data_IF_241324948044
#
_entry.id   IF_241324948044
#
_cell.length_a   1.000
_cell.length_b   1.000
_cell.length_c   1.000
_cell.angle_alpha   90.00
_cell.angle_beta   90.00
_cell.angle_gamma   90.00
#
_symmetry.space_group_name_H-M   'P 1'
#
loop_
_entity.id
_entity.type
_entity.pdbx_description
1 polymer ?
#
# COMPACT_ATOMS: atom_id res chain seq x y z
N UNK A 1 15.47 4.00 -5.19
CA UNK A 1 14.30 4.98 -4.99
C UNK A 1 14.47 6.21 -5.69
N UNK A 2 13.18 6.64 -6.23
CA UNK A 2 13.07 8.09 -6.36
C UNK A 2 12.90 8.89 -4.88
N UNK A 3 13.06 10.17 -5.24
CA UNK A 3 13.10 11.20 -4.14
C UNK A 3 10.87 11.21 -3.99
N UNK A 4 10.21 10.77 -5.27
CA UNK A 4 8.90 10.54 -5.15
C UNK A 4 8.39 9.40 -4.29
N UNK A 5 9.33 8.45 -4.71
CA UNK A 5 9.04 6.99 -3.86
C UNK A 5 9.26 6.84 -2.45
N UNK A 6 10.41 7.61 -2.13
CA UNK A 6 11.03 7.81 -1.02
C UNK A 6 9.85 8.46 -0.10
N UNK A 7 9.70 9.60 -0.78
CA UNK A 7 8.74 10.30 0.44
C UNK A 7 6.77 9.55 0.26
N UNK A 8 6.91 8.96 -0.92
CA UNK A 8 5.42 7.69 -0.70
C UNK A 8 5.77 6.70 0.02
N UNK A 9 6.85 6.21 0.43
CA UNK A 9 7.15 4.98 1.52
C UNK A 9 7.19 5.75 2.78
N UNK A 10 7.21 6.85 3.14
CA UNK A 10 7.62 7.97 4.69
C UNK A 10 6.21 7.72 4.85
N UNK A 11 5.14 8.37 3.94
CA UNK A 11 3.55 8.47 3.86
C UNK A 11 2.89 7.24 4.64
N UNK A 12 3.38 6.43 3.83
CA UNK A 12 2.36 4.75 3.64
C UNK A 12 2.93 4.52 5.00
N UNK A 13 3.77 4.15 5.55
CA UNK A 13 4.56 3.98 6.66
C UNK A 13 3.78 4.76 7.95
N UNK A 14 3.47 6.07 7.73
CA UNK A 14 3.05 6.39 8.60
C UNK A 14 1.84 6.67 8.93
N UNK A 15 0.69 6.32 7.38
CA UNK A 15 -0.33 5.92 7.44
C UNK A 15 -0.91 4.62 8.19
N UNK A 16 -0.36 3.47 7.83
CA UNK A 16 0.19 2.11 8.73
C UNK A 16 -0.38 2.15 9.57
N UNK A 17 0.87 2.97 10.29
CA UNK A 17 0.54 3.17 12.01
C UNK A 17 -0.11 3.77 12.54
N UNK A 18 -1.19 4.71 11.77
CA UNK A 18 -2.26 4.97 12.31
C UNK A 18 -3.22 4.61 12.38
N UNK A 19 -3.65 4.00 11.32
CA UNK A 19 -4.48 2.96 10.84
C UNK A 19 -4.46 1.44 11.47
N UNK A 20 -3.69 1.17 12.74
CA UNK A 20 -3.61 -0.10 13.03
C UNK A 20 -2.58 -1.03 12.20
N UNK A 21 -2.34 -1.01 11.12
CA UNK A 21 -1.05 -1.79 10.68
C UNK A 21 -1.96 -1.74 9.32
N UNK A 22 -2.87 -1.62 8.57
CA UNK A 22 -3.28 -1.65 7.37
C UNK A 22 -4.41 -1.07 6.78
N UNK A 23 -4.22 -0.66 5.32
CA UNK A 23 -4.94 0.47 4.31
C UNK A 23 -5.46 -0.04 3.20
N UNK A 24 -6.93 -0.20 2.69
CA UNK A 24 -6.98 -1.17 1.40
C UNK A 24 -6.20 -0.28 -0.02
N UNK A 25 -5.46 -1.29 -1.00
CA UNK A 25 -4.53 -1.06 -1.73
C UNK A 25 -5.20 0.10 -2.75
N UNK A 26 -6.66 0.65 -2.90
CA UNK A 26 -7.03 1.39 -3.40
C UNK A 26 -7.05 2.93 -2.91
N UNK A 27 -7.47 3.09 -1.89
CA UNK A 27 -6.58 4.01 -0.82
C UNK A 27 -5.63 4.72 -0.88
N UNK A 28 -4.96 3.36 -0.41
CA UNK A 28 -3.45 3.96 -0.84
C UNK A 28 -3.05 4.23 -2.18
N UNK A 29 -3.70 3.88 -2.87
CA UNK A 29 -3.00 4.54 -4.65
C UNK A 29 -3.64 5.19 -4.50
N UNK A 30 -5.05 6.02 -4.50
CA UNK A 30 -5.78 7.50 -4.71
C UNK A 30 -5.03 8.48 -3.59
N UNK A 31 -5.16 8.17 -2.50
CA UNK A 31 -4.10 9.72 -1.53
C UNK A 31 -2.55 9.47 -1.88
N UNK A 32 -2.05 8.42 -2.26
CA UNK A 32 -0.51 8.16 -2.05
C UNK A 32 -0.36 9.20 -3.75
N UNK A 33 -1.08 8.51 -4.30
CA UNK A 33 -1.18 9.53 -5.55
C UNK A 33 -1.07 11.06 -5.69
N UNK A 34 -2.36 11.48 -5.10
CA UNK A 34 -2.76 13.02 -4.47
C UNK A 34 -1.63 13.44 -4.10
N UNK A 35 -0.82 12.51 -3.06
CA UNK A 35 0.20 13.14 -1.47
C UNK A 35 1.12 13.50 -2.96
N UNK A 36 1.86 12.36 -3.70
CA UNK A 36 3.23 12.15 -4.69
C UNK A 36 3.13 13.19 -5.65
N UNK A 37 1.85 13.81 -5.98
CA UNK A 37 1.73 14.33 -7.36
C UNK A 37 2.44 13.15 -8.31
N UNK A 38 1.38 12.37 -8.73
CA UNK A 38 1.52 11.46 -9.24
C UNK A 38 0.51 10.36 -9.45
N UNK A 39 0.54 9.19 -10.99
CA UNK A 39 -0.23 8.53 -11.42
C UNK A 39 -0.88 7.61 -9.79
N UNK A 40 -2.31 6.67 -10.06
CA UNK A 40 -2.23 5.75 -9.08
C UNK A 40 -1.07 4.68 -9.57
N UNK A 41 -0.73 4.13 -11.09
CA UNK A 41 -0.40 3.18 -11.48
C UNK A 41 1.32 3.37 -10.57
N UNK A 42 1.90 4.09 -10.85
CA UNK A 42 2.90 4.58 -10.39
C UNK A 42 2.97 4.37 -8.95
N UNK A 43 1.97 4.98 -7.96
CA UNK A 43 1.95 4.32 -6.86
C UNK A 43 1.64 2.62 -6.63
N UNK A 44 1.30 2.32 -7.39
CA UNK A 44 0.93 0.64 -7.63
C UNK A 44 2.11 0.07 -7.91
N UNK A 45 3.14 0.54 -8.53
CA UNK A 45 4.59 -0.07 -8.58
C UNK A 45 5.50 0.03 -7.26
N UNK A 46 5.02 0.96 -7.07
CA UNK A 46 5.47 1.25 -5.70
C UNK A 46 5.63 0.72 -4.20
N UNK A 47 3.99 0.47 -4.21
CA UNK A 47 3.39 -0.51 -3.37
C UNK A 47 3.52 -1.91 -3.52
N UNK A 48 4.32 -2.64 -5.06
CA UNK A 48 4.58 -3.88 -5.52
C UNK A 48 5.71 -3.97 -4.57
N UNK A 49 7.05 -2.99 -5.24
CA UNK A 49 8.46 -3.03 -4.81
C UNK A 49 8.55 -3.52 -3.09
N UNK A 50 7.60 -2.81 -2.40
CA UNK A 50 8.17 -2.45 -1.11
C UNK A 50 7.50 -4.04 -0.52
N UNK A 51 6.42 -4.45 -1.26
CA UNK A 51 5.89 -5.96 -1.03
C UNK A 51 6.86 -6.94 -1.35
N UNK A 52 7.90 -6.86 -2.45
CA UNK A 52 8.75 -7.49 -2.75
C UNK A 52 10.09 -7.50 -1.70
N UNK A 53 10.04 -6.36 -1.30
CA UNK A 53 11.14 -6.32 -0.58
C UNK A 53 10.77 -6.49 0.86
N UNK A 54 9.56 -6.93 1.59
CA UNK A 54 9.18 -7.64 2.39
C UNK A 54 8.62 -6.60 3.29
N UNK A 55 8.61 -5.04 3.04
CA UNK A 55 8.10 -4.01 4.18
C UNK A 55 6.97 -4.08 4.37
N UNK A 56 6.27 -4.79 3.74
CA UNK A 56 4.61 -4.69 3.83
C UNK A 56 3.93 -6.41 3.09
N UNK A 57 2.73 -6.29 2.72
CA UNK A 57 2.13 -7.80 2.20
C UNK A 57 0.83 -7.35 2.00
N UNK A 58 0.28 -8.14 0.74
CA UNK A 58 -0.40 -7.57 0.33
C UNK A 58 -1.89 -8.92 1.08
N UNK A 59 -3.11 -8.32 1.52
CA UNK A 59 -3.69 -9.42 2.33
C UNK A 59 -5.22 -9.22 1.47
N UNK A 60 -6.06 -10.36 1.53
CA UNK A 60 -7.11 -10.01 0.73
C UNK A 60 -7.84 -10.04 1.95
N UNK A 61 -9.34 -8.33 2.04
CA UNK A 61 -9.71 -8.21 3.15
C UNK A 61 -11.13 -9.00 3.75
N UNK A 62 -11.08 -10.13 2.32
CA UNK A 62 -12.53 -11.23 2.82
C UNK A 62 -13.56 -10.32 2.10
N UNK A 63 -13.63 -9.18 1.87
CA UNK A 63 -14.83 -8.34 1.08
C UNK A 63 -14.82 -8.78 -0.86
N UNK A 64 -15.60 -8.74 -0.98
CA UNK A 64 -15.75 -9.04 -2.58
C UNK A 64 -17.28 -7.58 -3.16
N UNK A 65 -16.35 -6.48 -3.58
CA UNK A 65 -17.08 -5.67 -4.02
C UNK A 65 -16.77 -5.23 -5.46
N UNK A 66 -17.77 -4.86 -6.53
CA UNK A 66 -17.74 -4.47 -7.62
C UNK A 66 -17.04 -5.17 -8.34
N UNK A 67 -17.30 -6.77 -8.51
CA UNK A 67 -16.76 -7.67 -9.19
C UNK A 67 -15.12 -8.35 -8.50
N UNK A 68 -14.52 -7.56 -7.92
CA UNK A 68 -13.55 -7.54 -7.57
C UNK A 68 -12.94 -8.14 -5.98
N UNK A 69 -12.08 -8.97 -5.23
CA UNK A 69 -11.52 -8.97 -3.82
C UNK A 69 -10.75 -7.87 -3.14
N UNK A 70 -11.28 -6.87 -2.02
CA UNK A 70 -10.21 -6.40 -2.01
C UNK A 70 -9.07 -6.73 -1.26
N UNK A 71 -7.96 -5.93 -1.73
CA UNK A 71 -6.67 -5.94 -1.56
C UNK A 71 -6.00 -4.84 -0.64
N UNK A 72 -5.78 -4.93 0.58
CA UNK A 72 -5.20 -4.22 1.91
C UNK A 72 -3.57 -4.86 1.36
N UNK A 73 -3.19 -3.31 2.09
CA UNK A 73 -1.54 -3.76 2.28
C UNK A 73 -1.39 -3.62 3.85
N UNK A 74 -0.85 -4.40 3.90
CA UNK A 74 -0.29 -4.59 5.49
C UNK A 74 0.91 -4.22 6.20
N UNK A 75 1.34 -3.47 7.11
CA UNK A 75 2.26 -3.19 7.49
C UNK A 75 3.28 -5.03 7.96
N UNK A 76 4.62 -5.11 7.59
CA UNK A 76 5.56 -6.13 8.15
C UNK A 76 6.02 -7.36 7.35
N UNK A 77 6.23 -8.56 7.63
CA UNK A 77 5.96 -9.86 7.22
C UNK A 77 4.83 -9.99 7.40
N UNK A 78 4.03 -11.11 6.81
CA UNK A 78 3.23 -12.07 6.44
C UNK A 78 3.24 -12.99 7.64
N UNK A 79 2.52 -13.43 8.81
CA UNK A 79 2.50 -14.37 9.52
C UNK A 79 2.54 -16.03 8.78
N UNK A 80 3.31 -16.37 8.22
CA UNK A 80 3.83 -17.65 8.58
C UNK A 80 3.05 -18.53 9.40
N UNK A 81 1.90 -18.75 9.82
CA UNK A 81 1.02 -19.89 10.81
C UNK A 81 1.26 -20.95 10.15
#
# INVERSE_FOLDING_TARGET
>A
MTTKEIKFRKWLIGVLKERGGTIPLEDAKNAGAAYCDCSQMTIERYVKKFAHSGEIFFRVAGEYMNGKWIQEIVLGKPKIE
#
